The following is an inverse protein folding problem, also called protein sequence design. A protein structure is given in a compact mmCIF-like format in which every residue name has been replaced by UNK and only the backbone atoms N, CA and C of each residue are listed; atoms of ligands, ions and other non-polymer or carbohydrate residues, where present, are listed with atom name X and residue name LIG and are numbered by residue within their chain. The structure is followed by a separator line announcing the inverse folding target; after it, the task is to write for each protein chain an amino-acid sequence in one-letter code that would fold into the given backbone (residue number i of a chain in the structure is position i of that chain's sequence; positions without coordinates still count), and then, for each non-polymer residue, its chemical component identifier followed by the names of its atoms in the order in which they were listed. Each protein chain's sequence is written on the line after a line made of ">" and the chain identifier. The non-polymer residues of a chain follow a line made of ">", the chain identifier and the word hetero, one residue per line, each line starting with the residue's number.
data_IF_038088000708
#
_entry.id   IF_038088000708
#
_cell.length_a   1.000
_cell.length_b   1.000
_cell.length_c   1.000
_cell.angle_alpha   90.00
_cell.angle_beta   90.00
_cell.angle_gamma   90.00
#
_symmetry.space_group_name_H-M   'P 1'
#
loop_
_entity.id
_entity.type
_entity.pdbx_description
1 polymer ?
#
# COMPACT_ATOMS: atom_id res chain seq x y z
N UNK A 1 16.55 -0.10 -18.01
CA UNK A 1 17.54 -0.64 -16.58
C UNK A 1 16.10 -2.35 -16.70
N UNK A 2 16.83 -2.97 -16.13
CA UNK A 2 15.49 -4.14 -15.63
C UNK A 2 14.93 -3.76 -14.65
N UNK A 3 13.43 -3.38 -14.21
CA UNK A 3 13.16 -3.10 -13.19
C UNK A 3 12.80 -4.80 -12.47
N UNK A 4 12.79 -5.39 -12.84
CA UNK A 4 12.52 -6.91 -12.01
C UNK A 4 13.91 -7.24 -11.29
N UNK A 5 14.87 -7.25 -11.75
CA UNK A 5 15.91 -7.51 -11.53
C UNK A 5 16.80 -6.34 -10.55
N UNK A 6 16.08 -4.41 -10.61
CA UNK A 6 16.10 -4.03 -9.63
C UNK A 6 15.45 -4.33 -8.14
N UNK A 7 13.87 -4.75 -8.50
CA UNK A 7 13.25 -5.47 -7.25
C UNK A 7 14.04 -6.63 -6.42
N UNK A 8 14.35 -7.55 -6.96
CA UNK A 8 15.10 -8.83 -6.57
C UNK A 8 16.50 -8.01 -5.34
N UNK A 9 17.12 -6.79 -6.32
CA UNK A 9 18.03 -6.18 -5.10
C UNK A 9 17.54 -5.73 -3.75
N UNK A 10 16.53 -4.57 -4.39
CA UNK A 10 15.78 -4.11 -3.50
C UNK A 10 15.50 -4.57 -2.30
N UNK A 11 14.98 -6.03 -2.56
CA UNK A 11 14.40 -6.48 -1.32
C UNK A 11 15.30 -7.67 -0.54
N UNK A 12 16.45 -7.88 -1.15
CA UNK A 12 17.56 -8.22 -0.69
C UNK A 12 18.39 -6.86 0.39
N UNK A 13 18.71 -5.99 -0.29
CA UNK A 13 18.89 -5.05 0.59
C UNK A 13 17.82 -4.72 1.75
N UNK A 14 16.60 -4.69 1.63
CA UNK A 14 15.75 -4.20 3.09
C UNK A 14 15.93 -5.65 3.87
N UNK A 15 15.99 -7.15 3.69
CA UNK A 15 16.34 -8.11 4.07
C UNK A 15 17.38 -7.55 5.20
N UNK A 16 19.06 -7.48 4.53
CA UNK A 16 20.05 -6.95 5.60
C UNK A 16 19.92 -5.37 6.05
N UNK A 17 19.13 -4.77 5.97
CA UNK A 17 19.06 -3.67 6.52
C UNK A 17 17.59 -3.36 7.62
N UNK A 18 16.79 -4.27 7.71
CA UNK A 18 15.75 -4.97 8.49
C UNK A 18 14.48 -3.98 8.29
N UNK A 19 14.53 -3.60 6.49
CA UNK A 19 13.71 -2.50 6.29
C UNK A 19 12.51 -3.81 5.86
N UNK A 20 11.06 -3.22 6.48
CA UNK A 20 9.95 -3.89 6.43
C UNK A 20 9.21 -4.34 5.10
N UNK A 21 9.89 -4.79 4.00
CA UNK A 21 9.05 -4.61 3.02
C UNK A 21 8.02 -5.87 3.04
N UNK A 22 7.09 -5.78 2.38
CA UNK A 22 5.89 -6.57 1.83
C UNK A 22 6.43 -7.93 1.10
N UNK A 23 6.07 -8.69 1.62
CA UNK A 23 6.50 -10.01 0.90
C UNK A 23 6.17 -10.18 -0.43
N UNK A 24 7.52 -11.17 -1.22
CA UNK A 24 7.08 -11.33 -2.53
C UNK A 24 6.11 -11.87 -3.03
N UNK A 25 5.15 -12.92 -1.90
CA UNK A 25 4.09 -13.49 -2.81
C UNK A 25 2.84 -12.60 -2.50
N UNK A 26 2.79 -11.48 -1.17
CA UNK A 26 1.42 -10.77 -1.24
C UNK A 26 1.97 -9.57 -2.41
N UNK A 27 3.21 -9.33 -2.47
CA UNK A 27 3.31 -8.02 -3.58
C UNK A 27 3.12 -8.40 -5.03
N UNK A 28 3.41 -9.64 -5.59
CA UNK A 28 2.84 -10.22 -6.71
C UNK A 28 1.45 -11.07 -6.63
N UNK A 29 0.54 -10.74 -5.32
CA UNK A 29 -1.02 -10.96 -5.50
C UNK A 29 -1.67 -9.87 -5.66
N UNK A 30 -0.74 -8.96 -4.76
CA UNK A 30 -1.58 -7.34 -5.25
C UNK A 30 -1.23 -6.93 -6.55
N UNK A 31 -0.44 -7.55 -7.42
CA UNK A 31 -0.08 -6.57 -8.51
C UNK A 31 -0.93 -7.46 -9.65
N UNK A 32 -1.43 -8.82 -9.72
CA UNK A 32 -2.62 -9.68 -9.82
C UNK A 32 -3.88 -8.98 -9.70
N UNK A 33 -3.89 -8.64 -8.63
CA UNK A 33 -5.29 -7.59 -8.30
C UNK A 33 -5.46 -6.33 -8.99
N UNK A 34 -4.27 -5.63 -8.80
CA UNK A 34 -4.33 -4.58 -9.56
C UNK A 34 -4.62 -4.31 -11.29
N UNK A 35 -4.12 -5.38 -11.78
CA UNK A 35 -4.38 -6.02 -13.24
C UNK A 35 -6.24 -5.88 -13.17
N UNK A 36 -6.24 -7.22 -12.90
CA UNK A 36 -7.84 -7.42 -12.63
C UNK A 36 -9.03 -6.93 -12.16
N UNK A 37 -8.31 -5.86 -11.28
CA UNK A 37 -9.24 -4.89 -10.82
C UNK A 37 -9.83 -3.87 -12.17
N UNK A 38 -8.56 -3.28 -13.21
CA UNK A 38 -8.83 -2.48 -13.72
C UNK A 38 -8.10 -1.15 -12.92
N UNK A 39 -6.82 -0.93 -12.07
CA UNK A 39 -6.78 -0.45 -10.82
C UNK A 39 -5.98 0.70 -11.46
N UNK A 40 -6.29 2.29 -11.84
CA UNK A 40 -5.78 2.94 -12.03
C UNK A 40 -4.83 4.39 -11.10
N UNK A 41 -5.67 4.51 -9.90
CA UNK A 41 -5.13 5.44 -8.98
C UNK A 41 -4.99 5.04 -7.69
N UNK A 42 -4.38 4.67 -7.09
CA UNK A 42 -4.11 4.07 -6.24
C UNK A 42 -3.34 4.83 -4.99
N UNK A 43 -3.68 4.64 -3.82
CA UNK A 43 -3.13 5.08 -2.46
C UNK A 43 -2.21 3.89 -1.82
N UNK A 44 -1.11 4.58 -1.20
CA UNK A 44 -0.13 3.43 -0.36
C UNK A 44 -0.09 3.97 0.82
N UNK A 45 -0.11 3.87 2.11
CA UNK A 45 0.14 4.05 3.06
C UNK A 45 1.02 3.42 4.13
N UNK A 46 2.53 3.86 4.38
CA UNK A 46 3.85 3.56 4.16
C UNK A 46 4.44 2.73 3.26
N UNK A 47 5.63 3.76 3.11
CA UNK A 47 6.41 3.66 1.31
C UNK A 47 7.51 2.65 1.82
N UNK A 48 8.27 2.83 2.96
CA UNK A 48 9.70 2.26 3.38
C UNK A 48 10.66 2.74 2.48
N UNK A 49 11.32 1.95 1.63
CA UNK A 49 12.23 2.26 0.71
C UNK A 49 11.88 1.80 -0.60
N UNK A 50 10.35 1.95 -0.73
CA UNK A 50 9.77 2.06 -2.18
C UNK A 50 9.23 0.83 -3.01
N UNK A 51 9.78 -0.27 -2.33
CA UNK A 51 9.90 -1.42 -2.74
C UNK A 51 8.27 -1.97 -3.16
N UNK A 52 7.28 -1.93 -3.06
CA UNK A 52 6.08 -1.96 -2.70
C UNK A 52 5.32 -0.95 -3.85
N UNK A 53 5.69 0.28 -3.87
CA UNK A 53 5.62 1.17 -4.54
C UNK A 53 5.69 1.42 -5.58
N UNK A 54 7.02 0.84 -6.34
CA UNK A 54 7.57 0.77 -7.59
C UNK A 54 7.18 -0.73 -8.50
N UNK A 55 6.89 -1.73 -7.46
CA UNK A 55 5.94 -3.10 -7.74
C UNK A 55 5.25 -3.02 -8.89
N UNK A 56 3.87 -1.81 -8.16
CA UNK A 56 2.86 -1.34 -8.43
C UNK A 56 2.66 -0.65 -9.34
N UNK A 57 3.28 0.80 -9.11
CA UNK A 57 3.51 1.33 -10.40
C UNK A 57 4.17 1.20 -11.79
N UNK A 58 4.76 -0.02 -12.07
CA UNK A 58 4.95 -0.97 -13.05
C UNK A 58 4.02 -1.46 -13.24
N UNK A 59 2.98 -2.17 -12.91
CA UNK A 59 1.74 -2.33 -13.53
C UNK A 59 0.28 -1.27 -13.79
N UNK A 60 0.66 -0.11 -13.20
CA UNK A 60 -0.32 0.74 -13.20
C UNK A 60 0.16 1.23 -14.22
N UNK A 61 1.75 1.23 -14.43
CA UNK A 61 2.13 1.93 -15.37
C UNK A 61 1.61 1.76 -17.02
N UNK A 62 1.62 0.66 -16.99
CA UNK A 62 0.99 0.13 -18.32
C UNK A 62 -0.44 0.23 -19.14
N UNK A 63 -1.28 0.95 -18.05
CA UNK A 63 -2.79 1.65 -18.16
C UNK A 63 -2.65 2.78 -18.12
N UNK A 64 -1.66 3.34 -17.61
CA UNK A 64 -1.52 5.29 -17.58
C UNK A 64 -2.10 5.86 -16.05
N UNK A 65 -2.22 4.52 -15.56
CA UNK A 65 -2.45 4.63 -13.89
C UNK A 65 -1.34 5.33 -13.00
N UNK A 66 -1.13 6.14 -11.90
CA UNK A 66 -0.35 6.40 -10.98
C UNK A 66 -0.80 6.00 -9.36
N UNK A 67 0.13 6.05 -8.80
CA UNK A 67 0.16 5.97 -7.23
C UNK A 67 0.38 7.39 -6.32
N UNK A 68 -0.39 7.42 -5.11
CA UNK A 68 0.64 8.02 -4.22
C UNK A 68 0.88 7.32 -3.22
N UNK A 69 1.96 7.15 -2.63
CA UNK A 69 2.64 6.69 -1.55
C UNK A 69 2.93 7.79 -0.57
N UNK A 70 2.86 7.74 1.09
CA UNK A 70 2.92 8.43 2.02
C UNK A 70 3.59 8.27 2.95
N UNK A 71 4.74 8.33 3.30
CA UNK A 71 5.48 7.69 4.50
C UNK A 71 5.58 9.07 5.73
N UNK A 72 5.78 8.95 6.91
CA UNK A 72 6.45 10.32 7.68
C UNK A 72 7.62 9.92 8.32
N UNK A 73 8.34 8.72 7.78
CA UNK A 73 10.01 8.92 7.60
C UNK A 73 10.57 9.26 6.92
N UNK A 74 11.68 10.82 7.30
CA UNK A 74 11.97 11.13 5.81
C UNK A 74 13.23 10.51 5.62
N UNK A 75 13.64 9.71 6.27
CA UNK A 75 14.80 8.59 5.88
C UNK A 75 14.26 7.37 4.86
N UNK A 76 12.78 7.75 4.96
CA UNK A 76 12.32 6.61 4.30
C UNK A 76 11.87 6.78 2.96
N UNK A 77 11.62 8.49 2.86
CA UNK A 77 10.95 9.42 2.41
C UNK A 77 12.09 8.94 0.96
N UNK A 78 13.12 9.70 1.29
CA UNK A 78 14.62 10.08 0.77
C UNK A 78 15.19 8.61 -0.02
N UNK A 79 15.09 7.34 0.78
CA UNK A 79 15.34 5.90 0.51
C UNK A 79 14.59 6.05 -0.95
N UNK A 80 13.51 6.09 -0.94
CA UNK A 80 12.08 5.19 -1.72
C UNK A 80 12.31 6.32 -3.31
N UNK A 81 12.45 7.73 -2.74
CA UNK A 81 12.99 8.99 -4.04
C UNK A 81 14.12 8.53 -4.97
N UNK A 82 14.90 8.13 -4.26
CA UNK A 82 16.07 8.07 -5.25
C UNK A 82 16.22 6.29 -5.65
N UNK A 83 15.42 5.51 -5.10
CA UNK A 83 15.09 4.00 -6.24
C UNK A 83 13.49 4.45 -6.91
N UNK A 84 13.02 5.46 -6.80
CA UNK A 84 12.34 5.87 -8.25
C UNK A 84 12.55 6.30 -9.09
N UNK A 85 13.75 7.19 -8.57
CA UNK A 85 14.53 8.03 -9.47
C UNK A 85 15.17 6.78 -10.64
N UNK A 86 15.84 6.34 -9.96
CA UNK A 86 16.32 5.23 -10.82
C UNK A 86 15.59 4.29 -11.25
N UNK A 87 14.18 3.72 -11.59
CA UNK A 87 13.63 3.06 -11.52
C UNK A 87 12.82 3.77 -13.15
N UNK A 88 13.01 5.73 -13.19
CA UNK A 88 12.38 5.87 -14.29
C UNK A 88 11.06 6.09 -13.98
N UNK A 89 10.23 6.00 -12.60
CA UNK A 89 8.81 5.95 -12.22
C UNK A 89 8.48 7.64 -11.83
N UNK A 90 9.14 8.45 -11.28
CA UNK A 90 8.55 9.78 -11.49
C UNK A 90 7.45 10.30 -11.83
N UNK A 91 6.74 9.86 -12.67
CA UNK A 91 5.73 10.35 -13.73
C UNK A 91 4.33 9.70 -13.29
N UNK A 92 4.86 8.36 -12.73
CA UNK A 92 3.53 7.39 -11.76
C UNK A 92 3.34 7.20 -10.39
N UNK A 93 4.33 7.87 -9.98
CA UNK A 93 4.01 7.58 -8.16
C UNK A 93 4.96 8.86 -7.85
N UNK A 94 3.95 9.80 -6.79
CA UNK A 94 3.87 10.52 -6.33
C UNK A 94 4.00 10.41 -4.78
N UNK A 95 5.36 10.56 -4.28
CA UNK A 95 5.65 10.20 -2.51
C UNK A 95 5.09 11.58 -1.83
N UNK A 96 4.45 11.86 -0.65
CA UNK A 96 4.09 12.29 0.06
C UNK A 96 5.03 12.15 1.25
N UNK A 97 5.75 13.36 2.19
CA UNK A 97 6.59 12.96 2.70
C UNK A 97 5.59 13.50 4.08
N UNK A 98 4.88 12.90 4.87
CA UNK A 98 3.94 13.56 6.32
C UNK A 98 3.50 12.61 7.13
N UNK A 99 2.32 12.51 7.91
CA UNK A 99 1.73 11.58 8.76
C UNK A 99 0.43 11.24 7.90
N UNK A 100 0.52 10.53 7.74
CA UNK A 100 -1.04 9.81 6.60
C UNK A 100 -1.90 10.28 7.20
N UNK A 101 -2.08 10.34 8.71
CA UNK A 101 -3.52 10.88 9.17
C UNK A 101 -3.77 12.71 9.10
N UNK A 102 -2.88 12.94 8.89
CA UNK A 102 -2.72 14.85 8.49
C UNK A 102 -2.96 14.73 6.95
N UNK A 103 -2.32 14.03 5.80
CA UNK A 103 -2.16 14.05 4.33
C UNK A 103 -3.41 13.37 3.64
N UNK A 104 -4.21 11.97 4.52
CA UNK A 104 -4.72 11.64 3.78
C UNK A 104 -6.03 13.36 3.75
N UNK A 105 -6.10 13.06 4.90
CA UNK A 105 -7.61 14.23 4.74
C UNK A 105 -7.41 15.45 3.78
N UNK A 106 -6.45 15.69 2.80
CA UNK A 106 -6.08 16.70 1.90
C UNK A 106 -6.33 16.03 0.49
N UNK A 107 -6.16 15.03 0.61
CA UNK A 107 -6.63 13.96 -1.19
C UNK A 107 -7.94 14.09 -1.25
N UNK A 108 -8.28 14.17 -2.20
CA UNK A 108 -9.25 14.31 -3.58
C UNK A 108 -10.47 13.28 -3.06
N UNK A 109 -11.69 12.97 -2.15
CA UNK A 109 -12.24 12.10 -2.30
C UNK A 109 -13.09 11.27 -3.61
N UNK A 110 -13.43 10.17 -3.41
CA UNK A 110 -13.86 9.06 -4.73
C UNK A 110 -13.40 9.61 -5.79
N UNK A 111 -11.53 9.64 -5.81
CA UNK A 111 -10.67 9.40 -6.63
C UNK A 111 -9.97 8.52 -6.42
N UNK A 112 -9.40 7.31 -5.26
CA UNK A 112 -8.97 5.83 -5.96
C UNK A 112 -9.55 4.90 -5.67
N UNK A 113 -8.91 3.88 -7.05
CA UNK A 113 -9.47 2.45 -7.34
C UNK A 113 -9.07 1.62 -5.95
N UNK A 114 -8.05 1.99 -6.07
CA UNK A 114 -7.15 1.02 -4.68
C UNK A 114 -6.79 1.86 -3.78
N UNK A 115 -6.07 1.10 -2.71
CA UNK A 115 -6.09 1.29 -1.38
C UNK A 115 -5.12 0.38 -0.37
N UNK A 116 -4.13 1.02 0.25
CA UNK A 116 -3.15 0.10 0.45
C UNK A 116 -2.36 0.39 1.48
N UNK A 117 -2.71 -0.30 2.31
CA UNK A 117 -2.36 -0.04 3.91
C UNK A 117 -1.24 -0.81 4.58
N UNK A 118 0.25 -0.59 4.76
CA UNK A 118 1.09 -0.96 4.85
C UNK A 118 1.82 -0.02 5.89
N UNK A 119 1.65 0.23 7.02
CA UNK A 119 2.05 1.39 7.92
C UNK A 119 2.21 0.77 9.31
N UNK A 120 1.98 1.85 10.00
CA UNK A 120 2.00 1.22 11.36
C UNK A 120 0.68 0.75 12.08
N UNK A 121 0.59 -0.67 12.40
CA UNK A 121 -0.99 -1.39 12.50
C UNK A 121 -1.74 -0.94 13.44
N UNK A 122 -1.23 -0.08 14.74
CA UNK A 122 -1.94 0.63 15.79
C UNK A 122 -2.74 1.45 15.21
N UNK A 123 -2.56 2.13 13.84
CA UNK A 123 -3.37 3.11 13.29
C UNK A 123 -4.32 2.67 12.45
N UNK A 124 -4.25 1.14 12.07
CA UNK A 124 -4.77 0.52 10.83
C UNK A 124 -6.62 0.74 10.33
N UNK A 125 -6.80 0.78 11.80
CA UNK A 125 -8.58 1.27 11.91
C UNK A 125 -8.60 3.16 11.84
N UNK A 126 -7.87 3.82 12.06
CA UNK A 126 -7.97 5.47 11.33
C UNK A 126 -7.49 5.50 10.19
N UNK A 127 -6.29 4.77 9.71
CA UNK A 127 -5.93 4.56 8.28
C UNK A 127 -7.02 4.55 6.98
N UNK A 128 -7.80 3.13 8.06
CA UNK A 128 -9.28 2.61 6.78
C UNK A 128 -10.10 3.93 7.07
N UNK A 129 -10.70 4.56 8.45
CA UNK A 129 -11.59 5.46 8.61
C UNK A 129 -11.66 6.62 7.49
N UNK A 130 -10.17 7.00 7.29
CA UNK A 130 -9.45 8.25 6.55
C UNK A 130 -9.54 7.98 5.03
N UNK A 131 -9.74 6.85 4.37
CA UNK A 131 -9.71 6.16 3.24
C UNK A 131 -10.78 5.86 2.70
N UNK A 132 -11.47 5.34 3.35
CA UNK A 132 -13.07 5.00 2.81
C UNK A 132 -13.55 6.32 2.28
N UNK A 133 -14.12 7.62 2.66
CA UNK A 133 -14.20 8.41 1.84
C UNK A 133 -13.70 8.84 0.34
N UNK A 134 -12.02 8.46 0.40
CA UNK A 134 -11.65 8.62 -0.16
C UNK A 134 -11.35 7.58 -1.47
N UNK A 135 -11.72 6.43 -1.56
CA UNK A 135 -12.00 5.51 -2.19
C UNK A 135 -13.34 5.25 -3.17
N UNK A 136 -13.12 5.16 -4.53
CA UNK A 136 -14.42 5.14 -5.09
C UNK A 136 -15.78 3.83 -4.77
N UNK A 137 -16.77 3.83 -5.59
CA UNK A 137 -17.85 2.29 -5.54
C UNK A 137 -16.99 1.31 -6.36
N UNK A 138 -16.86 0.49 -5.60
CA UNK A 138 -16.58 -0.76 -6.11
C UNK A 138 -14.78 -0.65 -5.62
N UNK A 139 -14.29 0.21 -5.72
CA UNK A 139 -12.69 -0.14 -5.07
C UNK A 139 -12.15 -0.63 -3.96
N UNK A 140 -11.28 -0.92 -3.66
CA UNK A 140 -10.40 -1.79 -3.34
C UNK A 140 -9.67 -1.55 -1.86
N UNK A 141 -9.70 -1.92 -0.57
CA UNK A 141 -9.09 -1.60 0.04
C UNK A 141 -8.23 -2.71 0.43
N UNK A 142 -7.18 -2.96 0.43
CA UNK A 142 -5.76 -3.86 1.19
C UNK A 142 -5.26 -3.76 2.45
N UNK A 143 -5.29 -4.46 3.33
CA UNK A 143 -4.78 -4.01 4.74
C UNK A 143 -3.21 -5.28 4.90
N UNK A 144 -2.33 -5.04 4.92
CA UNK A 144 -1.31 -5.77 5.27
C UNK A 144 -1.28 -6.35 6.45
N UNK A 145 -0.09 -7.50 6.88
CA UNK A 145 0.04 -7.99 8.17
C UNK A 145 -1.39 -8.54 9.19
N UNK A 146 -2.23 -8.63 8.62
CA UNK A 146 -3.49 -8.64 9.29
C UNK A 146 -3.95 -9.89 10.27
N UNK A 147 -2.74 -10.89 9.68
CA UNK A 147 -3.07 -12.41 10.49
C UNK A 147 -1.82 -12.51 11.59
N UNK A 148 -0.47 -11.72 11.11
CA UNK A 148 0.74 -11.72 11.88
C UNK A 148 0.39 -10.51 12.91
N UNK A 149 0.31 -9.64 12.45
CA UNK A 149 -0.17 -8.08 13.37
C UNK A 149 -1.88 -8.28 14.22
N UNK A 150 -2.64 -9.34 13.98
CA UNK A 150 -3.69 -8.77 14.82
C UNK A 150 -4.57 -8.30 15.87
N UNK A 151 -3.01 -8.68 16.76
CA UNK A 151 -3.16 -8.21 18.06
C UNK A 151 -3.14 -6.35 18.31
N UNK A 152 -2.47 -5.92 17.60
CA UNK A 152 -1.67 -4.89 17.34
C UNK A 152 -3.03 -4.01 16.95
N UNK A 153 -3.68 -4.38 15.97
CA UNK A 153 -4.78 -3.89 15.17
C UNK A 153 -5.61 -2.89 16.29
N UNK A 154 -5.78 -2.33 17.31
CA UNK A 154 -7.14 -1.82 17.87
C UNK A 154 -8.30 -1.57 17.18
N UNK A 155 -9.23 -1.91 17.89
CA UNK A 155 -10.21 -1.37 17.14
C UNK A 155 -10.84 -1.49 15.78
N UNK A 156 -10.05 -2.01 15.11
CA UNK A 156 -10.36 -2.36 13.88
C UNK A 156 -11.61 -3.61 13.79
N UNK A 157 -11.77 -4.50 14.08
CA UNK A 157 -12.78 -5.47 14.18
C UNK A 157 -14.23 -4.43 14.45
N UNK A 158 -14.18 -3.65 15.69
CA UNK A 158 -15.44 -3.47 16.04
C UNK A 158 -15.60 -2.03 15.15
N UNK A 159 -14.81 -1.23 14.60
CA UNK A 159 -15.42 -0.19 13.54
C UNK A 159 -15.53 -1.02 12.31
N UNK A 160 -15.25 -2.11 12.10
CA UNK A 160 -15.64 -3.04 10.50
C UNK A 160 -16.96 -3.54 10.73
N UNK A 161 -17.60 -4.03 12.32
CA UNK A 161 -18.86 -4.42 12.58
C UNK A 161 -19.86 -3.30 13.09
N UNK A 162 -19.34 -2.36 13.71
CA UNK A 162 -20.09 -1.15 14.15
C UNK A 162 -20.56 -0.47 12.76
N UNK A 163 -19.91 -0.64 11.70
CA UNK A 163 -20.33 0.30 10.12
C UNK A 163 -21.17 -0.53 9.22
N UNK A 164 -20.84 -1.74 9.57
CA UNK A 164 -21.61 -2.78 8.66
C UNK A 164 -19.99 -2.95 7.53
N UNK A 165 -19.12 -3.21 7.40
CA UNK A 165 -18.00 -2.95 6.61
C UNK A 165 -17.62 -4.51 5.91
N UNK A 166 -18.38 -5.56 5.40
CA UNK A 166 -17.83 -6.58 4.89
C UNK A 166 -16.31 -6.50 4.38
N UNK A 167 -15.21 -7.70 5.25
CA UNK A 167 -14.40 -7.78 4.63
C UNK A 167 -13.97 -9.53 4.35
N UNK A 168 -12.81 -9.74 3.86
CA UNK A 168 -12.13 -10.92 3.96
C UNK A 168 -10.90 -10.71 3.83
N UNK A 169 -10.71 -12.15 4.64
CA UNK A 169 -9.03 -12.45 5.07
C UNK A 169 -8.28 -13.34 4.50
N UNK A 170 -7.48 -13.30 3.79
CA UNK A 170 -7.13 -13.77 2.69
C UNK A 170 -5.75 -14.72 3.51
N UNK A 171 -5.16 -15.38 3.50
CA UNK A 171 -3.90 -16.45 4.54
C UNK A 171 -3.01 -16.55 3.22
N UNK A 172 -2.46 -15.54 2.46
CA UNK A 172 -1.97 -16.00 1.00
C UNK A 172 -0.56 -16.22 1.44
N UNK A 173 0.26 -15.72 2.49
CA UNK A 173 1.58 -15.76 2.59
C UNK A 173 1.46 -16.98 3.77
N UNK A 174 2.22 -17.81 4.27
CA UNK A 174 2.41 -18.97 5.33
C UNK A 174 2.31 -18.56 6.45
N UNK A 175 2.93 -17.43 6.65
CA UNK A 175 3.30 -16.49 8.04
C UNK A 175 2.12 -15.39 8.16
N UNK A 176 1.61 -14.92 7.56
CA UNK A 176 0.72 -13.97 6.91
C UNK A 176 -0.58 -13.81 6.17
N UNK A 177 -0.86 -12.47 6.19
CA UNK A 177 -1.96 -12.36 4.92
C UNK A 177 -2.81 -10.95 5.31
N UNK A 178 -3.48 -11.03 4.10
CA UNK A 178 -4.40 -9.75 3.83
C UNK A 178 -5.27 -9.71 4.42
N UNK A 179 -5.78 -8.50 4.76
CA UNK A 179 -7.82 -8.03 4.42
C UNK A 179 -7.83 -7.50 3.49
N UNK A 180 -8.83 -7.94 2.83
CA UNK A 180 -9.46 -7.25 1.46
C UNK A 180 -11.28 -6.30 2.06
N UNK A 181 -11.56 -5.60 1.40
CA UNK A 181 -12.31 -4.58 1.44
C UNK A 181 -12.98 -3.93 0.46
N UNK A 182 -14.12 -4.35 0.04
CA UNK A 182 -14.50 -3.13 -0.89
C UNK A 182 -15.85 -2.65 -0.71
N UNK A 183 -15.51 -1.35 -1.52
CA UNK A 183 -16.77 -0.41 -0.77
C UNK A 183 -18.07 -0.21 -2.23
#
# INVERSE_FOLDING_TARGET
>A
MNIEKFLIKLKKYGEENTIPNISNVNARFLRDLIKISGTKNMLEIGTANGFSTINFAVELKKVGGKIISIDFSEKSYLEAKNNVKECSLENEISLILGNALDEIPKLEDNYFDFVFIDGMMRRSKDFLELSLPKLKKGGIIIIDDVIKFKEKMIGLWEYLEKNNISYNTLPIDSDDGVMMIIK
#
